data_IF_700407025042
#
_entry.id   IF_700407025042
#
_cell.length_a   1.000
_cell.length_b   1.000
_cell.length_c   1.000
_cell.angle_alpha   90.00
_cell.angle_beta   90.00
_cell.angle_gamma   90.00
#
_symmetry.space_group_name_H-M   'P 1'
#
loop_
_entity.id
_entity.type
_entity.pdbx_description
1 polymer ?
#
# COMPACT_ATOMS: atom_id res chain seq x y z
N UNK A 1 -41.73 -30.19 -26.36
CA UNK A 1 -41.40 -28.54 -25.82
C UNK A 1 -39.79 -29.24 -24.69
N UNK A 2 -38.81 -29.26 -25.68
CA UNK A 2 -37.49 -29.90 -25.02
C UNK A 2 -36.30 -29.08 -24.16
N UNK A 3 -36.34 -29.34 -22.76
CA UNK A 3 -35.30 -28.64 -22.19
C UNK A 3 -33.77 -28.46 -22.83
N UNK A 4 -32.88 -27.30 -22.87
CA UNK A 4 -31.80 -27.66 -23.05
C UNK A 4 -31.13 -28.37 -21.77
N UNK A 5 -30.11 -28.94 -22.76
CA UNK A 5 -29.13 -29.93 -21.63
C UNK A 5 -27.65 -28.79 -21.56
N UNK A 6 -27.19 -28.80 -20.47
CA UNK A 6 -25.43 -28.49 -20.95
C UNK A 6 -24.78 -27.19 -21.11
N UNK A 7 -24.08 -26.56 -20.11
CA UNK A 7 -22.74 -26.51 -20.39
C UNK A 7 -22.01 -26.72 -19.00
N UNK A 8 -21.59 -27.81 -18.60
CA UNK A 8 -20.21 -27.62 -17.56
C UNK A 8 -18.64 -26.49 -18.25
N UNK A 9 -18.27 -25.98 -17.63
CA UNK A 9 -16.90 -25.75 -17.91
C UNK A 9 -16.43 -24.81 -17.49
N UNK A 10 -15.44 -24.66 -16.23
CA UNK A 10 -14.74 -23.91 -16.07
C UNK A 10 -14.14 -24.66 -15.11
N UNK A 11 -12.84 -24.98 -15.28
CA UNK A 11 -11.59 -25.19 -14.49
C UNK A 11 -10.79 -23.74 -14.04
N UNK A 12 -11.31 -23.51 -12.86
CA UNK A 12 -10.38 -22.41 -12.00
C UNK A 12 -9.35 -22.85 -11.29
N UNK A 13 -7.85 -22.38 -11.81
CA UNK A 13 -6.97 -22.81 -11.46
C UNK A 13 -7.00 -23.06 -9.24
N UNK A 14 -6.51 -24.06 -9.15
CA UNK A 14 -6.30 -24.28 -7.84
C UNK A 14 -5.66 -23.66 -6.53
N UNK A 15 -5.15 -22.57 -6.85
CA UNK A 15 -4.36 -21.36 -5.99
C UNK A 15 -5.27 -21.51 -4.54
N UNK A 16 -4.66 -21.92 -3.44
CA UNK A 16 -4.75 -22.17 -1.99
C UNK A 16 -5.51 -20.27 -2.19
N UNK A 17 -7.00 -20.18 -1.70
CA UNK A 17 -7.86 -19.23 -0.85
C UNK A 17 -6.67 -18.38 -0.30
N UNK A 18 -6.77 -17.15 -0.35
CA UNK A 18 -5.75 -16.08 0.39
C UNK A 18 -6.38 -15.82 2.04
N UNK A 19 -5.56 -15.56 2.48
CA UNK A 19 -6.43 -14.52 4.10
C UNK A 19 -7.50 -14.49 3.97
N UNK A 20 -7.68 -12.94 3.36
CA UNK A 20 -8.43 -12.15 3.05
C UNK A 20 -9.90 -12.78 2.36
N UNK A 21 -9.80 -13.83 1.66
CA UNK A 21 -10.99 -14.24 0.76
C UNK A 21 -11.38 -15.29 1.91
N UNK A 22 -10.55 -16.11 2.73
CA UNK A 22 -10.90 -16.63 3.89
C UNK A 22 -11.52 -15.89 4.86
N UNK A 23 -11.57 -14.82 5.36
CA UNK A 23 -12.45 -14.15 6.53
C UNK A 23 -13.44 -13.55 5.55
N UNK A 24 -13.55 -13.18 4.25
CA UNK A 24 -14.58 -13.51 3.58
C UNK A 24 -15.33 -14.11 3.93
N UNK A 25 -15.02 -15.52 3.79
CA UNK A 25 -16.21 -16.34 4.05
C UNK A 25 -16.45 -16.80 5.29
N UNK A 26 -15.87 -15.95 5.99
CA UNK A 26 -16.37 -15.95 7.78
C UNK A 26 -15.76 -17.13 8.24
N UNK A 27 -14.43 -17.62 8.10
CA UNK A 27 -13.16 -18.36 8.32
C UNK A 27 -12.35 -17.76 9.79
N UNK A 28 -12.90 -17.93 11.14
CA UNK A 28 -12.72 -17.34 12.32
C UNK A 28 -11.00 -17.25 12.17
N UNK A 29 -10.13 -18.80 12.00
CA UNK A 29 -8.91 -18.98 11.93
C UNK A 29 -7.85 -17.93 11.04
N UNK A 30 -8.35 -17.57 9.85
CA UNK A 30 -7.86 -16.73 9.47
C UNK A 30 -7.77 -15.56 9.69
N UNK A 31 -8.72 -15.04 10.48
CA UNK A 31 -8.70 -13.37 11.17
C UNK A 31 -6.85 -14.14 12.23
N UNK A 32 -7.21 -14.57 13.05
CA UNK A 32 -5.52 -14.85 13.87
C UNK A 32 -4.33 -14.74 12.77
N UNK A 33 -4.63 -15.74 11.66
CA UNK A 33 -3.66 -15.55 11.02
C UNK A 33 -3.37 -14.48 10.12
N UNK A 34 -4.05 -13.26 9.86
CA UNK A 34 -3.87 -12.60 8.91
C UNK A 34 -3.04 -11.38 9.96
N UNK A 35 -3.56 -11.61 11.59
CA UNK A 35 -2.89 -10.80 12.66
C UNK A 35 -1.40 -11.21 12.51
N UNK A 36 -0.91 -12.52 12.28
CA UNK A 36 0.21 -13.00 12.61
C UNK A 36 1.10 -12.77 11.33
N UNK A 37 0.39 -12.62 10.35
CA UNK A 37 1.23 -12.46 8.89
C UNK A 37 1.55 -10.85 9.06
N UNK A 38 0.51 -10.42 8.95
CA UNK A 38 0.43 -9.11 9.07
C UNK A 38 0.82 -7.54 9.90
N UNK A 39 0.82 -7.90 11.35
CA UNK A 39 0.43 -7.65 12.51
C UNK A 39 1.83 -6.75 12.41
N UNK A 40 2.67 -7.09 11.95
CA UNK A 40 4.51 -6.80 11.69
C UNK A 40 4.15 -5.19 10.69
N UNK A 41 3.86 -5.52 9.59
CA UNK A 41 3.08 -4.34 8.35
C UNK A 41 2.88 -3.74 8.84
N UNK A 42 1.32 -3.65 9.64
CA UNK A 42 0.38 -2.69 10.05
C UNK A 42 1.20 -1.73 11.18
N UNK A 43 1.68 -2.56 12.05
CA UNK A 43 2.31 -1.94 13.35
C UNK A 43 3.72 -0.83 13.08
N UNK A 44 4.02 -1.37 11.82
CA UNK A 44 5.36 -0.90 11.01
C UNK A 44 4.56 0.87 10.51
N UNK A 45 3.57 0.88 9.67
CA UNK A 45 2.74 1.96 9.41
C UNK A 45 2.39 2.57 10.14
N UNK A 46 1.63 1.95 11.47
CA UNK A 46 0.71 3.01 12.56
C UNK A 46 2.04 3.87 13.73
N UNK A 47 3.38 2.92 13.56
CA UNK A 47 4.39 4.01 14.38
C UNK A 47 4.69 4.97 13.77
N UNK A 48 4.69 5.02 12.38
CA UNK A 48 5.16 6.21 11.33
C UNK A 48 4.26 7.56 11.54
N UNK A 49 2.99 6.85 11.90
CA UNK A 49 1.88 8.41 11.45
C UNK A 49 1.46 8.61 13.14
N UNK A 50 1.63 7.82 14.12
CA UNK A 50 1.70 8.35 15.25
C UNK A 50 2.19 8.87 16.24
N UNK A 51 2.18 9.39 17.26
CA UNK A 51 3.48 10.15 18.08
C UNK A 51 3.74 9.63 19.09
N UNK A 52 2.99 8.52 19.79
CA UNK A 52 3.34 7.65 21.01
C UNK A 52 2.54 6.22 21.20
N UNK A 53 3.16 4.96 21.45
CA UNK A 53 2.69 3.81 21.20
C UNK A 53 1.35 3.56 21.30
N UNK A 54 0.49 4.37 22.48
CA UNK A 54 -1.06 3.64 22.84
C UNK A 54 -1.67 4.25 21.45
N UNK A 55 -1.86 5.18 20.73
CA UNK A 55 -2.29 6.10 19.26
C UNK A 55 -1.77 4.95 18.04
N UNK A 56 -0.61 4.51 18.46
CA UNK A 56 -0.07 2.96 17.29
C UNK A 56 -0.92 2.11 17.72
N UNK A 57 -1.34 1.46 18.64
CA UNK A 57 -2.37 -0.05 18.90
C UNK A 57 -3.32 0.83 19.10
N UNK A 58 -3.84 1.49 19.09
CA UNK A 58 -5.32 1.34 18.85
C UNK A 58 -6.05 1.72 17.68
N UNK A 59 -4.44 2.43 16.64
CA UNK A 59 -4.73 2.53 15.32
C UNK A 59 -4.22 1.37 14.48
N UNK A 60 -3.82 0.43 15.23
CA UNK A 60 -3.72 -0.98 14.38
C UNK A 60 -4.77 -1.66 14.77
N UNK A 61 -4.75 -2.01 15.86
CA UNK A 61 -6.47 -2.85 16.19
C UNK A 61 -7.73 -2.38 15.07
N UNK A 62 -8.00 -0.66 15.11
CA UNK A 62 -8.98 -0.43 14.06
C UNK A 62 -8.66 -0.74 12.53
N UNK A 63 -7.72 -0.71 11.77
CA UNK A 63 -7.08 -1.25 10.92
C UNK A 63 -7.35 -2.62 10.69
N UNK A 64 -7.43 -3.49 11.92
CA UNK A 64 -7.39 -4.84 11.67
C UNK A 64 -9.19 -5.40 11.48
N UNK A 65 -9.79 -4.22 12.47
CA UNK A 65 -11.16 -4.45 12.59
C UNK A 65 -12.11 -3.80 11.08
N UNK A 66 -11.14 -2.71 10.48
CA UNK A 66 -11.45 -2.53 9.34
C UNK A 66 -11.47 -3.76 8.08
N UNK A 67 -10.27 -4.15 8.17
CA UNK A 67 -9.25 -5.08 7.42
C UNK A 67 -11.13 -6.52 7.46
N UNK A 68 -11.29 -6.68 8.57
CA UNK A 68 -12.22 -7.07 8.43
C UNK A 68 -13.79 -7.36 7.98
N UNK A 69 -14.22 -6.35 8.44
CA UNK A 69 -15.47 -5.81 8.04
C UNK A 69 -15.04 -5.57 6.16
N UNK A 70 -14.02 -5.71 5.48
CA UNK A 70 -14.07 -5.02 4.43
C UNK A 70 -12.99 -6.18 3.53
N UNK A 71 -12.79 -7.46 3.85
CA UNK A 71 -12.27 -8.30 3.23
C UNK A 71 -13.00 -9.11 2.21
N UNK A 72 -13.95 -8.60 2.14
CA UNK A 72 -14.81 -9.06 1.05
C UNK A 72 -14.50 -8.27 -0.35
N UNK A 73 -13.68 -7.05 -0.30
CA UNK A 73 -13.24 -6.01 -1.14
C UNK A 73 -12.22 -6.54 -1.81
N UNK A 74 -11.33 -7.72 -1.52
CA UNK A 74 -10.10 -7.91 -1.88
C UNK A 74 -10.36 -8.53 -2.96
N UNK A 75 -9.56 -7.99 -3.92
CA UNK A 75 -9.64 -9.29 -5.56
C UNK A 75 -8.18 -9.58 -6.06
N UNK A 76 -7.76 -10.77 -5.97
CA UNK A 76 -6.28 -10.98 -6.19
C UNK A 76 -6.00 -10.49 -7.48
N UNK A 77 -6.94 -10.31 -8.33
CA UNK A 77 -6.67 -10.26 -9.95
C UNK A 77 -5.98 -8.83 -9.87
N UNK A 78 -6.80 -7.68 -8.96
CA UNK A 78 -6.31 -6.47 -8.55
C UNK A 78 -4.83 -6.41 -7.94
N UNK A 79 -4.44 -7.17 -7.71
CA UNK A 79 -3.46 -6.73 -6.50
C UNK A 79 -2.77 -7.79 -5.27
N UNK A 80 -1.61 -7.80 -4.50
CA UNK A 80 -1.36 -8.74 -3.62
C UNK A 80 -2.46 -8.23 -2.41
N UNK A 81 -2.44 -9.21 -1.19
CA UNK A 81 -3.02 -9.03 0.00
C UNK A 81 -2.15 -7.55 0.96
N UNK A 82 -1.02 -7.94 0.59
CA UNK A 82 -0.33 -6.76 1.46
C UNK A 82 -0.38 -5.63 0.53
N UNK A 83 -0.48 -5.59 -0.70
CA UNK A 83 -0.87 -4.62 -1.32
C UNK A 83 -2.21 -3.62 -0.59
N UNK A 84 -3.18 -4.46 -0.59
CA UNK A 84 -4.69 -4.09 -0.06
C UNK A 84 -4.38 -3.48 1.62
N UNK A 85 -4.05 -4.44 1.98
CA UNK A 85 -3.96 -4.08 3.78
C UNK A 85 -2.95 -3.10 4.14
N UNK A 86 -2.07 -2.45 3.44
CA UNK A 86 -1.14 -1.27 3.39
C UNK A 86 -1.83 -0.07 2.92
N UNK A 87 -2.96 -0.06 1.74
CA UNK A 87 -3.43 0.69 1.34
C UNK A 87 -4.35 1.06 2.02
N UNK A 88 -5.35 -0.01 2.98
CA UNK A 88 -6.18 0.08 3.92
C UNK A 88 -5.48 0.65 5.09
N UNK A 89 -4.51 0.25 5.82
CA UNK A 89 -3.98 0.66 6.65
C UNK A 89 -3.51 2.29 6.54
N UNK A 90 -3.05 2.37 5.61
CA UNK A 90 -2.41 3.82 5.25
C UNK A 90 -3.67 4.97 5.41
N UNK A 91 -5.09 4.78 4.74
CA UNK A 91 -6.03 5.43 4.43
C UNK A 91 -6.56 5.49 6.04
N UNK A 92 -6.64 4.62 6.76
CA UNK A 92 -7.00 4.90 8.52
C UNK A 92 -5.99 5.81 9.21
N UNK A 93 -4.87 5.25 8.90
CA UNK A 93 -3.36 6.38 9.37
C UNK A 93 -3.40 7.77 9.07
N UNK A 94 -4.00 8.18 7.88
CA UNK A 94 -4.28 9.44 7.67
C UNK A 94 -5.46 10.32 8.09
N UNK A 95 -6.72 9.26 8.21
CA UNK A 95 -8.17 9.94 9.01
C UNK A 95 -7.78 9.85 10.27
N UNK A 96 -7.44 8.69 10.83
CA UNK A 96 -6.52 9.26 12.03
C UNK A 96 -5.79 10.55 12.75
N UNK A 97 -4.44 10.82 12.22
CA UNK A 97 -3.60 12.03 11.89
C UNK A 97 -4.71 12.82 11.47
N UNK A 98 -5.48 12.95 10.86
CA UNK A 98 -6.79 14.44 10.46
C UNK A 98 -7.51 14.91 11.50
N UNK A 99 -7.78 14.08 12.20
CA UNK A 99 -8.84 14.42 12.80
C UNK A 99 -8.10 14.80 14.32
N UNK A 100 -6.66 14.49 14.42
CA UNK A 100 -6.57 15.07 15.96
C UNK A 100 -5.50 16.22 15.45
N UNK A 101 -5.29 16.64 14.10
CA UNK A 101 -4.48 17.90 14.11
C UNK A 101 -4.97 19.68 13.90
N UNK A 102 -6.37 19.07 14.04
CA UNK A 102 -7.18 20.16 14.47
C UNK A 102 -7.24 21.16 13.31
N UNK A 103 -7.01 20.75 11.70
CA UNK A 103 -6.88 21.34 10.53
C UNK A 103 -7.80 20.65 9.51
N UNK A 104 -9.11 21.19 9.47
CA UNK A 104 -10.16 20.96 8.26
C UNK A 104 -9.45 22.05 7.01
N UNK A 105 -9.16 21.14 6.54
CA UNK A 105 -9.10 21.14 4.87
C UNK A 105 -9.96 20.44 3.82
N UNK A 106 -10.54 20.97 3.39
CA UNK A 106 -11.71 20.62 2.31
C UNK A 106 -10.56 20.18 1.06
N UNK A 107 -10.80 19.84 -0.16
CA UNK A 107 -10.63 19.67 -1.31
C UNK A 107 -9.09 18.77 -1.30
N UNK A 108 -8.81 17.42 -1.51
CA UNK A 108 -8.36 17.14 -3.03
C UNK A 108 -7.07 15.63 -2.53
N UNK A 109 -8.35 14.96 -1.96
CA UNK A 109 -7.39 13.92 -1.88
C UNK A 109 -7.06 13.35 -3.41
N UNK A 110 -5.75 13.47 -3.91
CA UNK A 110 -4.75 12.77 -4.76
C UNK A 110 -4.55 11.49 -4.57
N UNK A 111 -5.74 10.58 -5.18
CA UNK A 111 -5.72 9.41 -4.46
C UNK A 111 -4.30 8.57 -4.66
N UNK A 112 -3.33 8.73 -4.32
CA UNK A 112 -1.90 7.53 -4.38
C UNK A 112 -2.75 6.35 -4.57
N UNK A 113 -3.75 5.96 -4.27
CA UNK A 113 -4.48 4.29 -4.49
C UNK A 113 -3.83 4.17 -6.07
N UNK A 114 -4.59 5.29 -7.16
CA UNK A 114 -3.53 4.86 -8.09
C UNK A 114 -2.39 4.61 -8.80
N UNK A 115 -1.17 5.09 -8.23
CA UNK A 115 0.10 4.89 -8.12
C UNK A 115 0.81 3.77 -7.59
N UNK A 116 -0.10 3.77 -5.97
CA UNK A 116 0.69 2.38 -5.15
C UNK A 116 -0.50 1.13 -5.87
N UNK A 117 -1.26 1.30 -6.35
CA UNK A 117 -2.14 0.04 -6.46
C UNK A 117 -1.02 -1.26 -7.59
N UNK A 118 -0.37 -0.25 -8.25
CA UNK A 118 1.19 -1.10 -9.18
C UNK A 118 2.41 -1.18 -8.75
N UNK A 119 2.18 -0.55 -7.61
CA UNK A 119 3.16 -1.28 -6.65
C UNK A 119 3.06 -2.96 -6.43
N UNK A 120 3.17 -3.49 -7.49
CA UNK A 120 2.50 -4.89 -7.86
C UNK A 120 3.76 -5.69 -7.10
N UNK A 121 4.62 -5.46 -6.29
CA UNK A 121 5.36 -6.24 -5.63
C UNK A 121 4.75 -6.58 -4.17
N UNK A 122 5.28 -8.29 -4.46
CA UNK A 122 4.42 -8.68 -2.40
C UNK A 122 5.17 -7.87 -1.67
N UNK A 123 4.25 -7.00 -0.93
CA UNK A 123 4.80 -6.05 0.05
C UNK A 123 5.10 -7.32 1.44
N UNK A 124 4.92 -8.89 1.37
CA UNK A 124 5.96 -9.69 1.51
C UNK A 124 7.23 -9.50 1.30
N UNK A 125 8.23 -7.90 1.24
CA UNK A 125 9.22 -7.81 0.62
C UNK A 125 10.70 -7.92 1.15
N UNK A 126 11.38 -9.11 0.13
CA UNK A 126 12.42 -9.61 0.48
C UNK A 126 13.63 -8.34 0.87
N UNK A 127 14.51 -8.27 1.81
CA UNK A 127 15.55 -7.44 1.72
C UNK A 127 16.11 -6.79 0.27
N UNK A 128 16.01 -7.39 -0.49
CA UNK A 128 16.59 -7.50 -1.84
C UNK A 128 15.59 -6.01 -2.40
N UNK A 129 14.25 -6.24 -2.37
CA UNK A 129 13.31 -5.55 -2.91
C UNK A 129 13.22 -3.84 -2.46
N UNK A 130 13.21 -4.04 -0.80
CA UNK A 130 13.36 -2.95 -0.20
C UNK A 130 14.42 -2.01 -0.78
N UNK A 131 15.81 -2.70 -1.03
CA UNK A 131 17.09 -2.10 -1.58
C UNK A 131 16.85 -1.46 -2.79
N UNK A 132 16.14 -2.19 -3.62
CA UNK A 132 16.41 -2.04 -5.06
C UNK A 132 15.27 -0.50 -4.68
N UNK A 133 14.17 -0.53 -4.31
CA UNK A 133 13.38 0.83 -4.00
C UNK A 133 14.18 1.78 -3.37
N UNK A 134 14.99 1.66 -2.79
CA UNK A 134 15.51 2.52 -1.83
C UNK A 134 16.71 2.97 -2.54
N UNK A 135 17.32 2.08 -3.80
CA UNK A 135 18.47 2.54 -4.84
C UNK A 135 17.63 3.12 -6.16
N UNK A 136 16.43 3.20 -6.47
CA UNK A 136 15.51 4.02 -7.03
C UNK A 136 15.21 5.13 -6.12
N UNK A 137 14.49 4.99 -4.96
CA UNK A 137 14.04 6.97 -4.52
C UNK A 137 15.61 7.91 -4.53
N UNK A 138 16.88 7.03 -4.16
CA UNK A 138 18.00 8.00 -4.42
C UNK A 138 18.42 8.44 -5.63
N UNK A 139 17.60 7.84 -6.54
CA UNK A 139 18.21 8.26 -8.40
C UNK A 139 17.13 9.31 -8.76
N UNK A 140 15.85 9.72 -7.49
CA UNK A 140 14.88 10.45 -7.59
C UNK A 140 15.38 12.03 -7.69
N UNK A 141 15.13 12.96 -8.95
CA UNK A 141 15.73 14.65 -8.20
C UNK A 141 15.56 14.66 -6.84
N UNK A 142 16.06 15.93 -6.32
CA UNK A 142 15.99 16.10 -4.99
C UNK A 142 14.66 16.66 -4.80
N UNK A 143 14.11 17.47 -5.44
CA UNK A 143 12.83 17.88 -5.17
C UNK A 143 11.19 16.92 -5.16
N UNK A 144 11.64 15.81 -6.51
CA UNK A 144 10.54 14.41 -6.14
C UNK A 144 10.99 13.82 -5.14
N UNK A 145 12.29 13.62 -4.58
CA UNK A 145 12.72 12.95 -3.30
C UNK A 145 12.24 13.44 -2.37
N UNK A 146 12.24 14.36 -1.83
CA UNK A 146 12.00 15.40 -0.51
C UNK A 146 10.38 15.02 -0.48
N UNK A 147 9.72 15.39 -1.33
CA UNK A 147 7.98 15.73 -1.33
C UNK A 147 7.43 14.26 -1.05
N UNK A 148 8.23 13.46 -1.98
CA UNK A 148 8.17 11.74 -1.46
C UNK A 148 8.86 11.41 -0.14
N UNK A 149 9.48 11.57 0.32
CA UNK A 149 10.34 11.60 1.37
C UNK A 149 9.22 12.02 2.49
N UNK A 150 8.97 13.10 2.68
CA UNK A 150 8.09 14.10 3.73
C UNK A 150 6.45 13.24 2.88
N UNK A 151 6.13 12.76 2.30
CA UNK A 151 4.58 11.90 2.51
C UNK A 151 4.82 10.38 2.46
N UNK A 152 5.94 9.79 2.37
CA UNK A 152 6.02 7.97 2.62
C UNK A 152 6.76 7.60 3.69
N UNK A 153 8.01 8.52 3.78
CA UNK A 153 8.63 8.10 5.22
C UNK A 153 8.22 9.20 6.66
N UNK A 154 7.64 10.24 6.36
CA UNK A 154 7.39 11.17 7.89
C UNK A 154 5.34 11.50 7.73
N UNK A 155 4.99 10.62 6.38
CA UNK A 155 3.21 10.84 6.39
C UNK A 155 2.55 11.82 6.05
N UNK A 156 3.58 13.09 6.20
CA UNK A 156 3.17 14.65 6.15
C UNK A 156 2.01 14.72 4.75
N UNK A 157 0.91 15.63 5.12
CA UNK A 157 0.14 15.46 3.97
C UNK A 157 0.61 17.00 3.32
N UNK A 158 -0.30 16.31 1.94
CA UNK A 158 0.39 17.62 0.66
C UNK A 158 0.27 18.67 1.31
N UNK A 159 -0.42 18.92 2.15
CA UNK A 159 -0.91 20.67 2.46
C UNK A 159 0.19 20.70 3.41
N UNK A 160 0.49 20.12 4.75
CA UNK A 160 2.00 20.61 5.23
C UNK A 160 3.03 20.24 4.24
N UNK A 161 3.30 19.32 3.42
CA UNK A 161 4.37 19.84 2.54
C UNK A 161 4.59 20.78 1.74
N UNK A 162 3.62 21.62 1.55
CA UNK A 162 3.16 23.10 1.00
C UNK A 162 3.95 23.67 1.54
N UNK A 163 3.05 23.74 2.72
CA UNK A 163 3.79 25.07 3.69
C UNK A 163 5.39 24.67 4.07
N UNK A 164 6.03 23.69 4.67
CA UNK A 164 7.24 23.11 4.81
C UNK A 164 8.30 23.54 3.80
N UNK A 165 7.71 23.07 2.62
CA UNK A 165 8.55 24.02 1.48
C UNK A 165 8.43 24.57 0.52
N UNK A 166 7.42 25.84 0.79
CA UNK A 166 6.92 26.81 0.57
C UNK A 166 6.68 26.74 -0.75
N UNK A 167 6.09 25.52 -1.15
CA UNK A 167 5.66 25.27 -2.65
C UNK A 167 4.25 25.31 -2.67
N UNK A 168 3.61 25.66 -3.97
CA UNK A 168 1.87 25.90 -4.29
C UNK A 168 1.69 24.05 -4.13
N UNK A 169 0.26 23.59 -3.58
CA UNK A 169 -0.22 22.60 -3.06
C UNK A 169 0.11 21.91 -5.15
N UNK A 170 -0.28 22.41 -5.80
CA UNK A 170 -0.48 21.48 -7.22
C UNK A 170 0.88 21.11 -7.73
N UNK A 171 1.94 21.92 -7.08
CA UNK A 171 3.51 21.60 -7.61
C UNK A 171 3.44 20.11 -6.81
N UNK A 172 3.44 20.50 -5.40
CA UNK A 172 3.39 19.30 -4.33
C UNK A 172 2.77 17.66 -4.42
N UNK A 173 1.51 17.93 -5.62
CA UNK A 173 0.86 16.66 -6.19
C UNK A 173 1.47 16.34 -7.05
N UNK A 174 1.99 17.41 -8.19
CA UNK A 174 2.51 17.25 -9.47
C UNK A 174 3.72 16.29 -9.68
N UNK A 175 4.91 16.65 -8.27
CA UNK A 175 6.30 16.44 -7.69
C UNK A 175 6.05 14.64 -7.12
N UNK A 176 4.51 14.63 -6.08
CA UNK A 176 4.31 13.47 -5.76
C UNK A 176 4.33 12.33 -6.77
N UNK A 177 3.54 12.30 -8.02
CA UNK A 177 2.68 11.99 -8.75
C UNK A 177 3.98 11.76 -10.10
N UNK A 178 4.93 12.83 -10.26
CA UNK A 178 6.43 12.21 -10.98
C UNK A 178 6.83 11.69 -10.27
N UNK A 179 7.34 11.68 -9.20
CA UNK A 179 8.40 10.72 -8.17
C UNK A 179 8.29 9.16 -8.40
N UNK A 180 6.37 8.81 -7.95
CA UNK A 180 6.03 7.55 -8.26
C UNK A 180 6.00 6.88 -9.59
N UNK A 181 5.76 8.01 -10.25
CA UNK A 181 6.23 7.48 -11.74
C UNK A 181 7.35 6.64 -12.10
N UNK A 182 8.08 7.48 -11.73
CA UNK A 182 9.99 7.34 -11.93
C UNK A 182 10.63 6.31 -11.13
N UNK A 183 9.88 6.07 -10.35
CA UNK A 183 10.34 5.04 -9.48
C UNK A 183 9.25 3.83 -9.35
N UNK A 184 8.47 3.76 -10.01
CA UNK A 184 7.91 2.41 -10.85
C UNK A 184 8.62 2.33 -11.86
N UNK A 185 8.81 3.01 -12.40
CA UNK A 185 9.77 2.79 -14.20
C UNK A 185 10.95 1.93 -13.66
N UNK A 186 11.56 2.67 -12.66
CA UNK A 186 13.08 2.06 -12.52
C UNK A 186 12.80 1.07 -11.87
N UNK A 187 11.95 0.59 -10.75
CA UNK A 187 11.62 -0.73 -10.60
C UNK A 187 11.13 -1.85 -11.16
N UNK A 188 10.40 -1.48 -12.36
CA UNK A 188 10.16 -2.54 -13.63
C UNK A 188 11.12 -2.42 -14.52
N UNK A 189 12.24 -1.62 -14.81
CA UNK A 189 13.67 -1.59 -15.16
C UNK A 189 14.92 -2.65 -14.61
N UNK A 190 14.82 -2.11 -13.49
CA UNK A 190 15.68 -3.20 -12.75
C UNK A 190 15.21 -4.81 -12.90
N UNK A 191 13.64 -5.07 -12.42
CA UNK A 191 13.15 -6.21 -12.59
C UNK A 191 13.49 -7.49 -14.05
N UNK A 192 13.78 -6.46 -15.20
CA UNK A 192 13.72 -7.45 -16.75
C UNK A 192 15.23 -7.79 -16.68
N UNK A 193 16.34 -7.50 -16.10
CA UNK A 193 17.50 -8.15 -16.23
C UNK A 193 17.50 -9.97 -15.98
N UNK A 194 17.82 -10.64 -16.59
CA UNK A 194 18.28 -12.16 -16.62
C UNK A 194 18.94 -12.14 -16.87
N UNK A 195 20.49 -13.14 -16.00
CA UNK A 195 22.00 -13.18 -16.33
C UNK A 195 23.06 -12.40 -16.91
N UNK A 196 23.90 -12.47 -15.92
CA UNK A 196 25.13 -12.06 -16.50
C UNK A 196 26.01 -13.08 -15.22
N UNK A 197 25.98 -14.37 -15.29
CA UNK A 197 27.18 -15.04 -16.50
C UNK A 197 28.38 -14.70 -15.66
N UNK A 198 28.42 -15.99 -14.91
CA UNK A 198 29.76 -16.57 -14.09
C UNK A 198 30.81 -16.50 -15.31
N UNK A 199 32.05 -15.46 -15.37
CA UNK A 199 33.54 -16.03 -15.71
C UNK A 199 33.85 -15.16 -15.08
N UNK A 200 34.70 -15.92 -13.57
CA UNK A 200 36.20 -16.36 -13.93
C UNK A 200 36.50 -17.35 -13.23
#
# INVERSE_FOLDING_TARGET
MPLPTSKQNSSATNAPASILQRIAEGDVNAIDECVETYGGLVWSLAKRYCNNPDDAEDATQDIFLELWQKAERYDASRGSESTFIATLARRRLIDFFRRRSSVPDSESSFDIQSLVGDFSGNLLETQEDAARAMGCFENLSEKHRSVLGFSIMEGVSHSGIAEKLSLPLGTVKSFARRGLMQLRQCMKRNSSLPETGGAS
#
